data_IF_565297468597
#
_entry.id   IF_565297468597
#
_cell.length_a   1.000
_cell.length_b   1.000
_cell.length_c   1.000
_cell.angle_alpha   90.00
_cell.angle_beta   90.00
_cell.angle_gamma   90.00
#
_symmetry.space_group_name_H-M   'P 1'
#
loop_
_entity.id
_entity.type
_entity.pdbx_description
1 polymer ?
#
# COMPACT_ATOMS: atom_id res chain seq x y z
N UNK A 1 9.43 -1.75 23.25
CA UNK A 1 8.12 -1.94 22.51
C UNK A 1 7.91 -1.17 21.45
N UNK A 2 8.24 -1.67 20.08
CA UNK A 2 7.58 -0.97 19.40
C UNK A 2 6.29 -1.19 18.46
N UNK A 3 5.22 -0.29 18.34
CA UNK A 3 3.88 -0.53 18.71
C UNK A 3 3.78 -0.49 16.96
N UNK A 4 4.39 -0.18 16.36
CA UNK A 4 4.26 -0.49 14.48
C UNK A 4 4.34 -1.73 14.31
N UNK A 5 3.50 -2.42 13.46
CA UNK A 5 4.09 -3.21 12.37
C UNK A 5 3.94 -2.88 11.66
N UNK A 6 5.41 -2.32 11.21
CA UNK A 6 6.55 -1.94 10.43
C UNK A 6 7.44 -3.11 9.73
N UNK A 7 7.30 -3.62 8.70
CA UNK A 7 8.15 -4.76 8.43
C UNK A 7 8.84 -4.08 7.53
N UNK A 8 10.85 -3.42 7.39
CA UNK A 8 11.33 -2.73 7.00
C UNK A 8 12.23 -3.99 6.65
N UNK A 9 12.61 -3.83 5.19
CA UNK A 9 12.99 -4.32 4.10
C UNK A 9 14.05 -3.43 3.48
N UNK A 10 15.10 -3.98 3.16
CA UNK A 10 15.97 -3.17 2.05
C UNK A 10 15.85 -3.58 1.01
N UNK A 11 15.85 -3.00 -0.29
CA UNK A 11 15.49 -3.44 -2.09
C UNK A 11 16.83 -3.49 -1.96
N UNK A 12 16.93 -4.82 -3.70
CA UNK A 12 18.39 -4.77 -4.40
C UNK A 12 19.68 -3.14 -4.52
N UNK A 13 18.28 -2.07 -4.23
CA UNK A 13 18.63 -0.62 -4.72
C UNK A 13 19.12 -0.12 -3.43
N UNK A 14 19.04 -0.71 -2.66
CA UNK A 14 19.54 0.06 -1.37
C UNK A 14 18.59 1.20 -0.85
N UNK A 15 17.59 0.70 -1.00
CA UNK A 15 16.44 1.79 -0.44
C UNK A 15 15.85 0.86 0.68
N UNK A 16 15.70 1.42 2.00
CA UNK A 16 15.25 0.61 3.21
C UNK A 16 13.32 1.35 2.95
N UNK A 17 12.68 -0.23 2.47
CA UNK A 17 11.13 -0.10 2.24
C UNK A 17 10.53 0.09 3.84
N UNK A 18 9.52 0.46 4.48
CA UNK A 18 8.64 0.10 5.23
C UNK A 18 7.45 -0.38 4.62
N UNK A 19 7.23 -1.62 5.12
CA UNK A 19 5.79 -2.17 4.84
C UNK A 19 5.15 -2.60 5.95
N UNK A 20 4.13 -2.45 5.94
CA UNK A 20 2.93 -2.80 6.99
C UNK A 20 2.26 -3.95 6.51
N UNK A 21 2.95 -5.16 7.13
CA UNK A 21 1.98 -6.54 7.48
C UNK A 21 0.62 -6.59 7.10
N UNK A 22 -0.17 -7.20 6.86
CA UNK A 22 -1.69 -7.17 6.76
C UNK A 22 -2.00 -8.67 7.70
N UNK A 23 -2.52 -8.12 9.07
CA UNK A 23 -3.00 -9.41 9.62
C UNK A 23 -3.64 -10.54 9.68
N UNK A 24 -4.00 -11.28 10.51
CA UNK A 24 -5.13 -12.27 9.66
C UNK A 24 -6.64 -11.92 9.58
N UNK A 25 -7.14 -11.33 10.06
CA UNK A 25 -8.33 -10.90 9.78
C UNK A 25 -8.65 -10.30 8.34
N UNK A 26 -8.20 -9.09 7.73
CA UNK A 26 -8.17 -8.44 6.62
C UNK A 26 -7.92 -9.47 5.81
N UNK A 27 -6.86 -10.41 5.83
CA UNK A 27 -6.53 -11.38 4.74
C UNK A 27 -7.52 -12.97 4.94
N UNK A 28 -8.64 -12.67 6.11
CA UNK A 28 -9.35 -13.93 6.51
C UNK A 28 -10.88 -13.23 5.51
N UNK A 29 -11.27 -12.01 5.52
CA UNK A 29 -12.30 -10.93 5.02
C UNK A 29 -12.06 -11.34 3.30
N UNK A 30 -10.32 -11.26 2.87
CA UNK A 30 -10.09 -10.96 1.30
C UNK A 30 -10.63 -12.60 0.85
N UNK A 31 -10.13 -13.66 1.49
CA UNK A 31 -10.44 -14.79 0.97
C UNK A 31 -12.09 -14.88 0.93
N UNK A 32 -12.77 -14.26 1.92
CA UNK A 32 -14.75 -14.58 2.37
C UNK A 32 -14.87 -14.06 0.64
N UNK A 33 -14.15 -12.67 0.47
CA UNK A 33 -14.42 -12.03 -0.85
C UNK A 33 -14.57 -13.16 -2.07
N UNK A 34 -12.88 -13.68 -1.77
CA UNK A 34 -12.72 -14.13 -3.26
C UNK A 34 -13.62 -15.40 -3.01
N UNK A 35 -13.85 -16.13 -2.24
CA UNK A 35 -14.92 -17.35 -2.27
C UNK A 35 -16.17 -17.12 -2.79
N UNK A 36 -16.54 -15.98 -1.86
CA UNK A 36 -18.12 -15.81 -2.98
C UNK A 36 -17.41 -15.43 -4.46
N UNK A 37 -17.18 -14.58 -4.77
CA UNK A 37 -16.83 -14.98 -6.27
C UNK A 37 -16.67 -15.97 -7.04
N UNK A 38 -15.41 -17.01 -6.55
CA UNK A 38 -15.38 -18.15 -6.59
C UNK A 38 -17.05 -18.85 -6.97
N UNK A 39 -17.96 -19.16 -5.92
CA UNK A 39 -19.38 -20.01 -5.67
C UNK A 39 -19.72 -19.37 -7.11
N UNK A 40 -20.14 -17.85 -7.01
CA UNK A 40 -21.02 -17.03 -8.07
C UNK A 40 -20.66 -17.40 -9.30
N UNK A 41 -19.19 -17.80 -9.41
CA UNK A 41 -18.74 -18.22 -10.50
C UNK A 41 -19.17 -19.47 -10.99
N UNK A 42 -19.22 -20.40 -10.28
CA UNK A 42 -19.47 -21.94 -10.23
C UNK A 42 -20.65 -22.20 -10.11
N UNK A 43 -21.86 -21.40 -9.36
CA UNK A 43 -22.96 -22.10 -9.62
C UNK A 43 -23.38 -20.99 -10.70
N UNK A 44 -23.07 -20.20 -11.44
CA UNK A 44 -23.21 -19.68 -13.11
C UNK A 44 -22.89 -20.80 -14.23
N UNK A 45 -21.85 -20.88 -13.89
CA UNK A 45 -21.37 -22.50 -14.88
C UNK A 45 -22.25 -23.54 -14.47
N UNK A 46 -22.26 -23.93 -13.60
CA UNK A 46 -23.41 -25.29 -12.93
C UNK A 46 -24.91 -25.14 -13.63
N UNK A 47 -25.30 -23.58 -13.61
CA UNK A 47 -26.72 -23.55 -14.40
C UNK A 47 -26.57 -23.94 -15.86
N UNK A 48 -25.69 -23.07 -16.38
CA UNK A 48 -25.58 -23.20 -17.52
C UNK A 48 -25.31 -24.64 -18.04
N UNK A 49 -24.62 -25.18 -17.79
CA UNK A 49 -23.79 -26.72 -18.07
C UNK A 49 -24.95 -28.05 -17.45
N UNK A 50 -25.47 -27.48 -16.67
CA UNK A 50 -27.08 -28.55 -16.11
C UNK A 50 -27.74 -29.23 -16.83
N UNK A 51 -28.00 -28.19 -18.10
CA UNK A 51 -28.61 -29.40 -19.36
C UNK A 51 -27.99 -30.16 -19.92
N UNK A 52 -26.00 -30.34 -20.21
CA UNK A 52 -25.53 -30.87 -20.95
C UNK A 52 -24.90 -32.27 -20.39
N UNK A 53 -25.90 -32.70 -19.10
CA UNK A 53 -25.55 -34.09 -18.23
C UNK A 53 -24.03 -34.40 -17.59
N UNK A 54 -23.15 -35.04 -18.38
CA UNK A 54 -21.88 -35.84 -18.44
C UNK A 54 -20.96 -35.18 -18.17
N UNK A 55 -21.25 -33.95 -20.08
CA UNK A 55 -20.03 -32.80 -20.32
C UNK A 55 -20.76 -31.59 -19.16
N UNK A 56 -21.68 -31.81 -19.35
CA UNK A 56 -21.60 -30.68 -18.09
C UNK A 56 -21.36 -30.17 -16.44
N UNK A 57 -20.99 -31.54 -16.30
CA UNK A 57 -20.52 -32.11 -14.99
C UNK A 57 -18.55 -31.94 -15.23
N UNK A 58 -18.30 -32.50 -16.26
CA UNK A 58 -16.80 -32.19 -16.80
C UNK A 58 -16.26 -30.94 -16.76
N UNK A 59 -17.21 -29.90 -17.38
CA UNK A 59 -16.97 -28.16 -17.36
C UNK A 59 -16.93 -27.92 -15.79
N UNK A 60 -17.92 -28.03 -15.02
CA UNK A 60 -17.73 -27.62 -14.11
C UNK A 60 -17.05 -27.96 -13.03
N UNK A 61 -16.28 -29.24 -13.28
CA UNK A 61 -14.93 -30.04 -12.32
C UNK A 61 -14.15 -29.11 -13.19
N UNK A 62 -13.59 -28.85 -14.29
CA UNK A 62 -12.73 -28.19 -15.07
C UNK A 62 -12.51 -26.81 -14.16
N UNK A 63 -14.22 -26.05 -14.32
CA UNK A 63 -14.04 -24.66 -13.98
C UNK A 63 -13.71 -24.61 -12.50
N UNK A 64 -14.06 -25.49 -11.25
CA UNK A 64 -13.74 -25.99 -9.82
C UNK A 64 -12.15 -25.87 -9.89
N UNK A 65 -11.40 -26.71 -10.92
CA UNK A 65 -9.84 -26.47 -10.79
C UNK A 65 -9.59 -25.47 -11.21
N UNK A 66 -10.00 -24.65 -12.04
CA UNK A 66 -9.43 -23.34 -12.28
C UNK A 66 -9.60 -22.64 -11.61
N UNK A 67 -10.29 -22.46 -10.76
CA UNK A 67 -10.70 -21.07 -9.75
C UNK A 67 -10.21 -21.54 -8.68
N UNK A 68 -9.56 -22.89 -8.23
CA UNK A 68 -8.76 -23.06 -7.35
C UNK A 68 -7.57 -22.99 -7.17
N UNK A 69 -6.93 -23.36 -8.42
CA UNK A 69 -5.75 -23.49 -8.85
C UNK A 69 -4.59 -22.30 -9.84
N UNK A 70 -5.73 -22.18 -10.41
CA UNK A 70 -5.13 -20.98 -11.59
C UNK A 70 -5.98 -19.51 -10.73
N UNK A 71 -6.54 -19.13 -10.36
CA UNK A 71 -7.74 -17.95 -9.90
C UNK A 71 -6.63 -17.28 -8.93
N UNK A 72 -5.47 -17.78 -8.00
CA UNK A 72 -4.93 -17.01 -7.20
C UNK A 72 -3.54 -16.14 -8.43
N UNK A 73 -3.31 -17.52 -9.06
CA UNK A 73 -2.08 -17.21 -9.48
C UNK A 73 -2.11 -15.80 -10.72
N UNK A 74 -3.50 -15.98 -11.76
CA UNK A 74 -3.42 -15.51 -12.75
C UNK A 74 -3.87 -13.66 -12.33
N UNK A 75 -4.47 -13.82 -10.56
CA UNK A 75 -4.73 -11.81 -10.49
C UNK A 75 -3.61 -11.60 -9.82
N UNK A 76 -2.75 -12.48 -8.84
CA UNK A 76 -1.26 -12.40 -8.56
C UNK A 76 -0.30 -11.78 -9.36
N UNK A 77 -0.25 -12.70 -10.47
CA UNK A 77 1.13 -12.09 -11.32
C UNK A 77 0.69 -11.47 -12.48
N UNK A 78 -1.18 -11.18 -12.49
CA UNK A 78 -1.65 -9.96 -13.21
C UNK A 78 -1.63 -8.76 -12.78
N UNK A 79 -2.76 -7.96 -12.41
CA UNK A 79 -3.04 -6.25 -12.38
C UNK A 79 -2.55 -6.38 -10.52
N UNK A 80 -0.82 -5.40 -10.23
CA UNK A 80 -0.90 -5.63 -9.08
C UNK A 80 -0.47 -6.35 -7.86
N UNK A 81 -0.57 -7.43 -8.09
CA UNK A 81 -0.10 -8.76 -7.12
C UNK A 81 -0.93 -8.50 -6.21
N UNK A 82 -2.41 -9.09 -6.30
CA UNK A 82 -3.76 -9.15 -5.62
C UNK A 82 -5.06 -9.16 -6.37
N UNK A 83 -5.81 -10.32 -5.61
CA UNK A 83 -6.60 -11.39 -6.17
C UNK A 83 -7.76 -9.99 -6.05
N UNK A 84 -8.92 -10.14 -6.64
CA UNK A 84 -10.23 -9.60 -6.58
C UNK A 84 -10.34 -8.85 -4.56
N UNK A 85 -10.75 -9.76 -4.08
CA UNK A 85 -11.18 -9.62 -2.70
C UNK A 85 -9.80 -9.00 -1.92
N UNK A 86 -8.46 -9.11 -2.18
CA UNK A 86 -7.51 -8.67 -1.45
C UNK A 86 -7.79 -6.73 -1.91
N UNK A 87 -7.67 -7.06 -3.17
CA UNK A 87 -7.70 -5.56 -3.66
C UNK A 87 -9.34 -4.56 -3.32
N UNK A 88 -10.23 -5.29 -2.81
CA UNK A 88 -11.48 -4.84 -2.26
C UNK A 88 -11.12 -4.55 -0.96
N UNK A 89 -9.84 -4.74 -0.04
CA UNK A 89 -9.70 -4.49 1.29
C UNK A 89 -7.97 -3.89 1.29
N UNK A 90 -7.49 -3.17 -0.09
CA UNK A 90 -6.83 -2.45 -0.05
C UNK A 90 -5.34 -3.15 -0.44
N UNK A 91 -5.12 -4.60 -0.03
CA UNK A 91 -4.12 -5.38 0.39
C UNK A 91 -3.61 -5.80 -1.16
N UNK A 92 -2.03 -6.50 -1.36
CA UNK A 92 -1.20 -6.81 -2.05
C UNK A 92 -0.10 -7.79 -1.96
N UNK A 93 0.03 -8.75 -2.44
CA UNK A 93 1.63 -9.47 -2.12
C UNK A 93 2.42 -8.98 -3.13
N UNK A 94 3.83 -8.99 -2.03
CA UNK A 94 5.04 -8.47 -2.63
C UNK A 94 6.00 -9.81 -2.34
N UNK A 95 6.99 -9.72 -3.07
CA UNK A 95 8.55 -10.59 -2.46
C UNK A 95 8.79 -10.07 -1.00
N UNK A 96 9.51 -11.08 -0.61
CA UNK A 96 10.06 -10.08 0.93
C UNK A 96 11.16 -9.01 0.96
N UNK A 97 11.36 -9.16 -0.53
CA UNK A 97 12.50 -7.44 -0.50
C UNK A 97 11.47 -6.40 -1.06
N UNK A 98 9.91 -6.30 -1.00
CA UNK A 98 9.71 -5.27 -1.10
C UNK A 98 9.18 -5.24 -2.96
N UNK A 99 9.54 -6.37 -3.76
CA UNK A 99 9.84 -6.49 -5.13
C UNK A 99 8.10 -7.28 -5.71
N UNK A 100 8.10 -6.26 -7.06
CA UNK A 100 6.66 -7.74 -7.55
C UNK A 100 6.71 -8.93 -7.18
N UNK A 101 5.46 -9.67 -7.23
CA UNK A 101 5.53 -10.97 -6.84
C UNK A 101 5.98 -12.14 -7.67
N UNK A 102 6.57 -12.51 -7.63
CA UNK A 102 7.29 -13.74 -8.95
C UNK A 102 6.46 -15.05 -9.60
N UNK A 103 6.49 -15.34 -10.83
CA UNK A 103 5.39 -16.51 -10.93
C UNK A 103 6.03 -17.82 -10.11
N UNK A 104 7.17 -18.15 -10.14
CA UNK A 104 7.45 -19.04 -8.79
C UNK A 104 6.99 -19.02 -7.85
N UNK A 105 7.01 -18.16 -6.97
CA UNK A 105 6.41 -17.69 -5.74
C UNK A 105 5.24 -17.46 -5.73
N UNK A 106 4.08 -17.05 -6.85
CA UNK A 106 2.84 -17.31 -6.44
C UNK A 106 2.57 -18.81 -6.79
N UNK A 107 2.65 -19.39 -7.56
CA UNK A 107 2.50 -20.85 -7.49
C UNK A 107 2.94 -21.72 -5.91
N UNK A 108 4.25 -21.88 -5.76
CA UNK A 108 4.69 -21.91 -4.57
C UNK A 108 3.65 -21.89 -3.53
N UNK A 109 3.39 -20.22 -3.35
CA UNK A 109 2.55 -20.30 -2.22
C UNK A 109 1.46 -21.04 -2.52
N UNK A 110 0.44 -20.97 -3.53
CA UNK A 110 -0.76 -21.38 -3.57
C UNK A 110 -1.06 -22.90 -3.91
N UNK A 111 0.69 -23.72 -4.47
CA UNK A 111 0.48 -24.93 -3.91
C UNK A 111 0.77 -25.68 -2.45
N UNK A 112 1.20 -24.57 -1.56
CA UNK A 112 1.01 -24.25 -0.02
C UNK A 112 -0.23 -24.68 0.27
N UNK A 113 -0.79 -23.52 0.28
CA UNK A 113 -2.16 -23.47 0.28
C UNK A 113 -3.46 -24.74 0.32
N UNK A 114 -3.15 -25.43 -0.53
CA UNK A 114 -3.93 -26.52 -0.37
C UNK A 114 -3.35 -27.22 1.07
N UNK A 115 -2.11 -27.87 1.33
CA UNK A 115 -1.35 -27.90 2.96
C UNK A 115 -2.28 -27.26 3.85
N UNK A 116 -2.18 -26.26 3.90
CA UNK A 116 -2.62 -25.55 4.83
C UNK A 116 -4.49 -25.68 5.11
N UNK A 117 -5.41 -26.11 3.63
CA UNK A 117 -6.27 -26.78 4.12
C UNK A 117 -6.31 -28.42 5.08
N UNK A 118 -5.60 -28.79 5.07
CA UNK A 118 -5.81 -30.27 6.38
C UNK A 118 -6.66 -29.74 7.18
N UNK A 119 -7.18 -30.71 8.33
CA UNK A 119 -8.06 -30.19 9.58
C UNK A 119 -7.11 -29.55 10.76
N UNK A 120 -6.18 -30.35 10.49
CA UNK A 120 -5.18 -30.42 11.22
C UNK A 120 -4.16 -29.39 11.11
N UNK A 121 -3.66 -28.69 9.96
CA UNK A 121 -2.84 -27.88 9.25
C UNK A 121 -3.24 -26.07 9.34
N UNK A 122 -4.63 -26.49 9.19
CA UNK A 122 -5.39 -25.15 9.32
C UNK A 122 -4.94 -24.09 10.31
N UNK A 123 -5.35 -25.09 11.93
CA UNK A 123 -5.21 -24.53 13.19
C UNK A 123 -3.80 -23.95 13.02
N UNK A 124 -2.84 -25.09 12.47
CA UNK A 124 -1.25 -24.68 12.23
C UNK A 124 -0.90 -23.38 11.64
N UNK A 125 -1.37 -22.91 10.59
CA UNK A 125 -1.04 -22.32 9.62
C UNK A 125 -1.63 -21.10 10.46
N UNK A 126 -2.95 -21.04 10.91
CA UNK A 126 -3.30 -19.86 11.48
C UNK A 126 -2.79 -19.06 13.08
N UNK A 127 -2.32 -20.65 13.80
CA UNK A 127 -1.39 -20.62 14.96
C UNK A 127 0.21 -19.73 14.72
N UNK A 128 0.58 -20.43 13.15
CA UNK A 128 1.89 -19.59 12.82
C UNK A 128 2.02 -18.17 12.36
N UNK A 129 0.59 -18.13 11.95
CA UNK A 129 0.21 -16.28 11.59
C UNK A 129 -0.06 -15.93 13.16
N UNK A 130 -0.26 -16.16 13.79
CA UNK A 130 -1.00 -15.23 14.87
C UNK A 130 0.47 -15.23 16.28
N UNK A 131 1.67 -16.13 15.74
CA UNK A 131 2.59 -15.90 16.83
C UNK A 131 3.92 -15.14 16.05
N UNK A 132 3.68 -15.19 15.23
CA UNK A 132 4.59 -14.20 14.21
C UNK A 132 4.23 -13.13 14.22
N UNK A 133 5.30 -11.77 13.79
CA UNK A 133 5.17 -10.44 13.59
C UNK A 133 5.05 -10.21 12.33
N UNK A 134 5.36 -11.10 11.84
CA UNK A 134 5.14 -10.73 9.99
C UNK A 134 3.90 -11.35 9.30
N UNK A 135 3.27 -11.63 10.15
CA UNK A 135 1.71 -12.88 9.48
C UNK A 135 2.07 -13.38 8.54
N UNK A 136 2.99 -13.70 8.52
CA UNK A 136 3.48 -14.82 7.03
C UNK A 136 2.84 -16.66 7.06
N UNK A 137 2.33 -16.65 6.40
CA UNK A 137 1.59 -18.33 6.36
C UNK A 137 2.71 -19.24 6.07
N UNK A 138 2.67 -20.81 6.14
CA UNK A 138 3.47 -21.06 5.55
C UNK A 138 4.08 -21.82 3.84
N UNK A 139 2.63 -21.23 3.29
CA UNK A 139 2.98 -20.67 2.20
C UNK A 139 3.74 -19.50 1.93
N UNK A 140 3.37 -18.18 2.58
CA UNK A 140 4.19 -17.46 2.59
C UNK A 140 5.58 -17.60 2.74
N UNK A 141 6.03 -18.03 3.28
CA UNK A 141 7.12 -18.89 4.11
C UNK A 141 8.29 -19.39 3.40
N UNK A 142 7.37 -20.11 2.47
CA UNK A 142 8.63 -21.07 1.56
C UNK A 142 8.71 -20.13 0.10
N UNK A 143 7.51 -19.68 0.20
CA UNK A 143 7.78 -18.52 -1.38
C UNK A 143 8.28 -17.25 -1.36
N UNK A 144 9.02 -17.14 -0.21
CA UNK A 144 9.63 -15.70 -0.01
C UNK A 144 8.50 -14.39 0.11
N UNK A 145 7.76 -14.37 0.45
CA UNK A 145 6.48 -12.99 0.05
C UNK A 145 5.75 -12.94 1.26
N UNK A 146 5.31 -11.57 1.11
CA UNK A 146 4.57 -10.60 2.02
C UNK A 146 3.17 -10.48 1.32
N UNK A 147 2.10 -10.54 2.08
CA UNK A 147 0.87 -9.92 1.87
C UNK A 147 0.74 -8.25 3.02
N UNK A 148 0.63 -7.40 2.28
CA UNK A 148 0.93 -5.76 2.63
C UNK A 148 -0.08 -4.86 2.21
N UNK A 149 -0.44 -3.96 3.21
CA UNK A 149 -1.12 -3.05 2.61
C UNK A 149 -1.10 -2.21 1.42
N UNK A 150 -1.79 -2.50 0.19
CA UNK A 150 -1.46 -1.16 -0.93
C UNK A 150 -1.14 0.16 -0.95
N UNK A 151 -2.16 0.65 -0.36
CA UNK A 151 -1.71 1.89 0.48
C UNK A 151 -0.12 2.42 1.09
N UNK A 152 0.06 3.24 0.03
CA UNK A 152 1.40 4.18 0.20
C UNK A 152 1.21 4.74 1.72
N UNK A 153 1.82 4.31 2.75
CA UNK A 153 1.14 5.06 4.21
C UNK A 153 1.89 6.82 3.63
N UNK A 154 0.65 7.72 3.12
CA UNK A 154 1.10 8.95 3.15
C UNK A 154 1.65 9.60 4.54
N UNK A 155 2.85 9.73 5.08
CA UNK A 155 3.57 9.95 6.13
C UNK A 155 2.84 11.60 5.93
N UNK A 156 3.06 12.38 4.86
CA UNK A 156 2.43 13.68 4.41
C UNK A 156 1.25 13.82 3.81
N UNK A 157 0.31 13.82 4.75
CA UNK A 157 -0.88 14.74 4.03
C UNK A 157 -0.71 15.10 2.76
N UNK A 158 -1.71 15.47 1.72
CA UNK A 158 -1.54 16.62 0.72
C UNK A 158 -1.38 17.81 1.19
N UNK A 159 -0.70 18.42 0.48
CA UNK A 159 0.15 19.72 1.26
C UNK A 159 -1.25 20.76 -0.07
N UNK A 160 -1.68 21.89 1.39
CA UNK A 160 -2.73 22.62 0.83
C UNK A 160 -2.10 23.24 -0.22
N UNK A 161 -3.05 24.00 -1.68
CA UNK A 161 -2.59 24.77 -2.61
C UNK A 161 -2.39 25.99 -1.91
N UNK A 162 -1.46 26.49 -2.62
CA UNK A 162 -0.59 27.84 -2.31
C UNK A 162 -0.04 28.19 -3.50
N UNK A 163 0.04 29.79 -3.71
CA UNK A 163 0.85 30.46 -4.59
C UNK A 163 2.51 30.20 -4.42
N UNK A 164 3.16 29.31 -5.42
CA UNK A 164 4.39 29.14 -5.64
C UNK A 164 5.43 30.42 -5.09
N UNK A 165 6.16 30.02 -4.24
CA UNK A 165 7.30 30.77 -3.42
C UNK A 165 9.18 30.58 -3.54
N UNK A 166 9.78 30.78 -4.97
CA UNK A 166 11.01 30.45 -4.58
C UNK A 166 11.76 30.77 -3.21
N UNK A 167 12.73 30.21 -2.53
CA UNK A 167 13.52 30.56 -1.65
C UNK A 167 14.08 31.60 -1.44
N UNK A 168 14.15 32.33 0.01
CA UNK A 168 14.99 33.23 -0.13
C UNK A 168 16.95 32.97 0.04
N UNK A 169 17.11 31.51 0.22
CA UNK A 169 18.13 31.14 -0.34
C UNK A 169 18.47 29.68 -0.58
N UNK A 170 19.81 28.88 -1.08
CA UNK A 170 19.67 27.72 -1.02
C UNK A 170 18.91 26.78 0.03
N UNK A 171 18.11 25.95 -0.33
CA UNK A 171 17.52 25.00 0.69
C UNK A 171 18.81 23.62 0.58
N UNK A 172 18.98 23.06 1.46
CA UNK A 172 19.61 21.58 2.14
C UNK A 172 18.18 20.75 1.56
N UNK A 173 18.94 19.16 0.98
CA UNK A 173 18.02 18.19 1.45
C UNK A 173 16.97 18.47 2.55
N UNK A 174 17.61 18.35 3.45
CA UNK A 174 16.64 18.05 5.09
C UNK A 174 16.00 19.36 5.15
N UNK A 175 16.20 20.49 4.83
CA UNK A 175 15.14 21.98 4.79
C UNK A 175 13.97 21.57 3.64
N UNK A 176 14.54 20.65 2.95
CA UNK A 176 13.38 20.73 1.71
C UNK A 176 12.43 19.34 2.18
N UNK A 177 12.75 18.40 2.83
CA UNK A 177 12.23 17.32 3.67
C UNK A 177 11.36 18.03 4.74
N UNK A 178 11.90 18.72 5.91
CA UNK A 178 11.49 19.45 6.46
C UNK A 178 9.92 19.98 6.48
N UNK A 179 10.36 21.05 5.27
CA UNK A 179 9.17 22.35 4.64
C UNK A 179 8.02 21.16 4.45
N UNK A 180 8.08 20.32 3.37
CA UNK A 180 7.16 19.50 2.82
C UNK A 180 6.31 18.52 3.84
N UNK A 181 7.11 18.24 5.23
CA UNK A 181 6.84 17.67 6.27
C UNK A 181 5.54 18.17 6.89
N UNK A 182 6.42 19.38 7.38
CA UNK A 182 5.52 20.12 7.85
C UNK A 182 4.41 20.63 7.19
N UNK A 183 4.23 20.98 5.89
CA UNK A 183 2.88 21.17 4.85
C UNK A 183 1.71 20.16 4.74
N UNK A 184 2.81 18.99 4.50
CA UNK A 184 1.87 17.71 4.48
C UNK A 184 0.78 17.53 5.82
N UNK A 185 1.30 17.82 6.97
CA UNK A 185 0.63 17.55 8.40
C UNK A 185 -0.60 19.39 8.89
N UNK A 186 -0.72 19.79 7.69
CA UNK A 186 -1.30 21.10 7.65
C UNK A 186 -2.95 21.13 8.14
N UNK A 187 -3.73 19.41 7.50
CA UNK A 187 -5.00 18.87 7.83
C UNK A 187 -4.90 18.61 9.34
N UNK A 188 -3.43 18.47 9.63
CA UNK A 188 -4.00 17.65 11.26
C UNK A 188 -3.24 18.63 12.53
N UNK A 189 -2.80 19.59 11.94
CA UNK A 189 -2.23 20.64 13.26
C UNK A 189 -3.28 21.89 13.16
N UNK A 190 -3.21 22.30 14.27
CA UNK A 190 -4.38 23.70 14.57
C UNK A 190 -4.14 24.73 13.95
N UNK A 191 -4.51 25.75 13.41
CA UNK A 191 -4.26 27.04 12.49
C UNK A 191 -3.29 27.48 13.53
N UNK A 192 -3.01 28.02 14.70
CA UNK A 192 -2.41 28.43 15.63
C UNK A 192 -1.10 27.45 15.79
N UNK A 193 -0.70 26.61 16.33
CA UNK A 193 0.54 25.48 15.47
C UNK A 193 1.26 25.34 14.82
N UNK A 194 0.43 25.49 13.36
CA UNK A 194 0.51 25.29 11.95
C UNK A 194 1.59 27.14 11.70
N UNK A 195 1.06 27.99 12.30
CA UNK A 195 1.72 29.32 12.24
C UNK A 195 3.19 29.64 13.47
N UNK A 196 2.83 29.11 14.34
CA UNK A 196 3.90 29.16 15.25
C UNK A 196 5.15 28.48 14.32
N UNK A 197 5.10 27.25 14.35
CA UNK A 197 6.40 26.33 12.98
C UNK A 197 6.35 27.63 11.71
N UNK A 198 5.34 27.41 11.63
CA UNK A 198 5.97 28.77 9.86
C UNK A 198 6.78 30.00 10.32
N UNK A 199 6.72 30.49 11.72
CA UNK A 199 7.36 31.42 12.03
C UNK A 199 8.89 30.80 12.62
N UNK A 200 9.01 29.62 12.78
CA UNK A 200 10.74 29.38 13.37
C UNK A 200 11.19 29.24 12.25
N UNK A 201 10.92 28.88 10.72
CA UNK A 201 11.25 29.05 9.44
C UNK A 201 11.10 30.50 8.82
N UNK A 202 11.76 31.35 9.66
CA UNK A 202 11.47 32.69 8.97
C UNK A 202 13.10 33.01 8.46
N UNK A 203 13.94 32.44 8.77
CA UNK A 203 15.17 32.50 8.12
C UNK A 203 15.37 31.53 6.70
N UNK A 204 14.57 31.06 6.28
CA UNK A 204 14.03 30.51 5.34
C UNK A 204 13.27 30.81 3.91
N UNK A 205 12.04 31.99 4.84
CA UNK A 205 10.83 32.26 3.98
C UNK A 205 11.13 33.84 3.55
N UNK A 206 12.01 34.51 4.09
CA UNK A 206 11.69 35.96 4.34
C UNK A 206 13.19 36.11 3.28
N UNK A 207 13.39 37.47 2.26
CA UNK A 207 13.62 37.95 1.95
C UNK A 207 14.70 38.79 2.83
N UNK A 208 16.06 38.79 2.78
CA UNK A 208 16.91 39.61 3.82
C UNK A 208 16.37 40.73 4.29
N UNK A 209 16.03 41.03 5.18
CA UNK A 209 15.24 42.49 5.97
C UNK A 209 14.42 43.00 6.25
N UNK A 210 13.24 42.21 5.52
CA UNK A 210 12.03 42.60 6.15
C UNK A 210 11.12 41.15 7.20
N UNK A 211 10.17 42.13 7.82
CA UNK A 211 9.53 41.17 8.84
C UNK A 211 8.33 40.92 8.30
N UNK A 212 8.14 39.32 8.14
CA UNK A 212 6.60 38.53 7.77
C UNK A 212 6.04 39.47 8.17
N UNK A 213 4.75 40.07 7.66
CA UNK A 213 3.54 40.49 8.33
C UNK A 213 2.36 39.62 8.97
N UNK A 214 1.86 39.29 10.32
CA UNK A 214 1.00 38.72 10.89
C UNK A 214 -0.30 38.12 10.33
N UNK A 215 -0.13 37.94 8.70
CA UNK A 215 -0.64 36.68 8.36
C UNK A 215 -0.43 35.77 7.26
N UNK A 216 0.92 35.71 7.05
CA UNK A 216 1.82 35.90 5.57
C UNK A 216 3.03 34.49 5.94
N UNK A 217 3.40 34.42 6.99
CA UNK A 217 4.42 33.40 7.79
C UNK A 217 3.78 32.19 7.27
N UNK A 218 2.74 31.43 7.45
CA UNK A 218 2.22 30.61 6.94
C UNK A 218 1.59 30.23 5.54
N UNK A 219 1.28 31.12 4.65
CA UNK A 219 1.05 31.18 3.45
C UNK A 219 2.25 31.09 2.53
N UNK A 220 3.76 31.73 2.91
CA UNK A 220 4.61 31.93 2.67
C UNK A 220 4.87 30.55 2.87
N UNK A 221 5.34 30.00 3.76
CA UNK A 221 6.03 28.71 4.23
C UNK A 221 5.32 27.27 3.16
N UNK A 222 3.50 27.49 2.90
CA UNK A 222 2.91 26.55 2.45
C UNK A 222 3.34 26.71 0.56
N UNK A 223 3.79 28.11 -0.03
CA UNK A 223 3.84 28.42 -1.28
C UNK A 223 5.61 27.75 -1.69
N UNK A 224 6.53 27.92 -0.44
CA UNK A 224 7.56 27.24 -0.55
C UNK A 224 7.32 25.71 -0.72
N UNK A 225 6.76 25.51 0.04
CA UNK A 225 6.45 23.97 0.12
C UNK A 225 5.90 23.60 -1.41
N UNK A 226 5.26 24.11 -2.27
CA UNK A 226 4.49 23.70 -3.40
C UNK A 226 5.96 24.29 -4.43
N UNK A 227 6.62 25.11 -4.39
CA UNK A 227 7.88 25.42 -4.72
C UNK A 227 8.96 24.31 -5.06
N UNK A 228 9.02 23.61 -3.98
CA UNK A 228 10.03 22.34 -3.66
C UNK A 228 9.41 21.75 -4.47
N UNK A 229 7.91 20.92 -4.09
CA UNK A 229 7.52 20.09 -5.03
C UNK A 229 7.14 19.94 -6.56
N UNK A 230 7.85 21.18 -7.20
CA UNK A 230 8.08 21.78 -8.53
C UNK A 230 7.15 22.34 -9.11
N UNK A 231 5.72 22.88 -8.57
CA UNK A 231 4.81 23.82 -8.81
C UNK A 231 5.76 25.17 -8.88
N UNK A 232 5.59 25.55 -10.16
CA UNK A 232 6.50 26.90 -10.49
C UNK A 232 5.51 28.44 -10.40
N UNK A 233 5.38 29.11 -10.15
CA UNK A 233 4.98 30.45 -10.33
C UNK A 233 5.16 30.22 -12.24
N UNK A 234 3.58 30.44 -12.95
CA UNK A 234 3.43 30.98 -14.04
C UNK A 234 4.16 32.12 -14.11
N UNK A 235 4.93 32.57 -15.05
CA UNK A 235 5.26 33.43 -15.22
C UNK A 235 4.49 33.84 -16.39
N UNK A 236 3.93 35.27 -16.53
CA UNK A 236 2.93 36.21 -17.40
C UNK A 236 3.63 35.48 -18.85
N UNK A 237 3.60 34.66 -19.69
CA UNK A 237 3.88 34.23 -20.99
C UNK A 237 4.90 35.51 -21.18
N UNK A 238 5.97 35.22 -21.98
CA UNK A 238 6.60 35.68 -22.53
C UNK A 238 5.86 35.31 -24.39
#
# INVERSE_FOLDING_TARGET
MRLDTLYTVETPEGIALSLRPAGLVPRSMAYLADFGIRVAILIAVAMIASAMGGLGMALTMITYFALEWLYPVAFELGWGGATPGKRMLGLRVVMDSGLPITPAASITRNLLRAADFLPALYAFGAAAMLTRCDFKRLGDLAAGTLVVYASTVNLHGDVPAAQPAAPARPLTPREQAAIVSWAGRASRLTPARLDELARLATNVTAPSGEPLAEPNATARLLGLAQWVLGERTQGPGR
#
